data_IF_153545696865
#
_entry.id   IF_153545696865
#
_cell.length_a   1.000
_cell.length_b   1.000
_cell.length_c   1.000
_cell.angle_alpha   90.00
_cell.angle_beta   90.00
_cell.angle_gamma   90.00
#
_symmetry.space_group_name_H-M   'P 1'
#
loop_
_entity.id
_entity.type
_entity.pdbx_description
1 polymer ?
#
# COMPACT_ATOMS: atom_id res chain seq x y z
N UNK A 1 13.32 7.01 -6.55
CA UNK A 1 12.83 6.19 -5.44
C UNK A 1 11.02 5.84 -5.90
N UNK A 2 10.55 4.51 -5.51
CA UNK A 2 9.44 4.49 -6.02
C UNK A 2 8.48 5.21 -5.20
N UNK A 3 7.36 5.05 -5.58
CA UNK A 3 5.65 6.02 -4.77
C UNK A 3 4.74 5.30 -5.13
N UNK A 4 3.72 5.55 -3.76
CA UNK A 4 2.65 4.83 -3.12
C UNK A 4 1.18 5.75 -3.16
N UNK A 5 0.04 5.09 -3.18
CA UNK A 5 -1.08 5.74 -3.20
C UNK A 5 -1.91 4.66 -2.59
N UNK A 6 -3.15 4.83 -1.74
CA UNK A 6 -4.26 3.95 -1.50
C UNK A 6 -5.45 5.15 -1.40
N UNK A 7 -6.49 4.54 -1.86
CA UNK A 7 -7.52 5.06 -1.66
C UNK A 7 -8.76 4.61 -0.99
N UNK A 8 -9.55 4.80 0.31
CA UNK A 8 -10.49 4.05 0.92
C UNK A 8 -11.41 5.54 0.84
N UNK A 9 -12.74 4.64 1.09
CA UNK A 9 -14.17 5.04 0.72
C UNK A 9 -15.14 4.42 1.57
N UNK A 10 -16.41 5.53 1.53
CA UNK A 10 -17.18 4.96 2.27
C UNK A 10 -18.46 4.12 0.80
N UNK A 11 -17.93 4.32 0.05
CA UNK A 11 -18.83 3.79 -1.28
C UNK A 11 -18.14 3.37 -2.32
N UNK A 12 -18.41 2.32 -3.71
CA UNK A 12 -17.30 2.92 -4.32
C UNK A 12 -16.77 3.56 -5.18
N UNK A 13 -15.44 4.25 -6.01
CA UNK A 13 -14.90 5.22 -5.97
C UNK A 13 -14.41 4.87 -6.51
N UNK A 14 -14.21 5.99 -8.02
CA UNK A 14 -12.88 5.75 -9.22
C UNK A 14 -12.24 6.67 -9.24
N UNK A 15 -10.89 6.65 -9.04
CA UNK A 15 -9.70 7.16 -8.65
C UNK A 15 -9.36 7.57 -10.25
N UNK A 16 -9.78 8.38 -11.08
CA UNK A 16 -9.83 8.77 -12.10
C UNK A 16 -8.90 10.16 -12.20
N UNK A 17 -9.69 10.75 -11.10
CA UNK A 17 -9.38 12.11 -11.20
C UNK A 17 -7.79 12.15 -9.92
N UNK A 18 -7.20 11.02 -9.29
CA UNK A 18 -6.07 11.07 -8.80
C UNK A 18 -4.96 10.30 -9.08
N UNK A 19 -4.86 8.99 -9.46
CA UNK A 19 -4.46 8.36 -10.22
C UNK A 19 -3.75 8.89 -11.52
N UNK A 20 -3.99 9.64 -12.29
CA UNK A 20 -3.31 10.32 -13.32
C UNK A 20 -1.97 11.49 -12.81
N UNK A 21 -2.73 12.07 -11.83
CA UNK A 21 -1.82 12.90 -10.97
C UNK A 21 -0.86 12.18 -10.22
N UNK A 22 -1.27 11.31 -9.65
CA UNK A 22 -0.09 10.55 -9.20
C UNK A 22 0.84 10.26 -9.61
N UNK A 23 0.61 9.68 -10.94
CA UNK A 23 1.55 8.89 -12.24
C UNK A 23 2.39 10.53 -12.69
N UNK A 24 1.99 11.53 -12.84
CA UNK A 24 2.29 12.75 -13.13
C UNK A 24 3.22 13.30 -11.73
N UNK A 25 3.10 12.93 -10.81
CA UNK A 25 4.13 13.57 -9.81
C UNK A 25 4.70 12.30 -9.33
N UNK A 26 4.72 11.07 -9.31
CA UNK A 26 5.74 10.14 -9.94
C UNK A 26 6.93 9.89 -10.95
N UNK A 27 6.71 10.69 -11.47
CA UNK A 27 7.50 10.50 -12.89
C UNK A 27 8.80 10.19 -13.28
N UNK A 28 9.29 10.72 -12.32
CA UNK A 28 10.48 10.40 -11.74
C UNK A 28 11.16 9.05 -11.59
N UNK A 29 10.02 8.00 -11.31
CA UNK A 29 10.80 6.60 -10.96
C UNK A 29 9.69 5.96 -11.49
N UNK A 30 9.62 5.73 -12.59
CA UNK A 30 8.99 5.06 -14.12
C UNK A 30 9.73 4.36 -15.13
N UNK A 31 9.68 2.70 -13.98
CA UNK A 31 9.62 1.54 -14.55
C UNK A 31 8.63 0.42 -14.60
N UNK A 32 7.85 0.73 -14.24
CA UNK A 32 6.54 0.10 -14.26
C UNK A 32 5.26 0.51 -13.04
N UNK A 33 4.44 0.07 -12.68
CA UNK A 33 2.95 0.34 -11.99
C UNK A 33 2.31 -0.86 -11.79
N UNK A 34 1.45 -0.35 -10.92
CA UNK A 34 0.59 -1.50 -10.34
C UNK A 34 -0.54 -1.07 -9.75
N UNK A 35 -1.71 -1.50 -10.03
CA UNK A 35 -3.17 -1.20 -8.72
C UNK A 35 -3.56 -2.74 -8.61
N UNK A 36 -4.04 -2.68 -7.49
CA UNK A 36 -5.16 -3.61 -6.77
C UNK A 36 -6.32 -2.62 -5.77
N UNK A 37 -7.48 -3.33 -6.02
CA UNK A 37 -8.94 -3.03 -5.63
C UNK A 37 -9.67 -4.55 -5.92
N UNK A 38 -10.90 -4.08 -4.80
CA UNK A 38 -11.86 -5.30 -4.64
C UNK A 38 -13.00 -4.63 -5.72
N UNK A 39 -13.26 -5.71 -6.33
CA UNK A 39 -14.90 -5.55 -7.09
C UNK A 39 -15.79 -6.57 -7.31
N UNK A 40 -17.04 -6.67 -6.39
CA UNK A 40 -17.73 -7.61 -6.59
C UNK A 40 -17.07 -9.23 -5.71
N UNK A 41 -16.75 -8.93 -4.65
CA UNK A 41 -16.06 -10.15 -4.10
C UNK A 41 -15.08 -10.18 -4.50
N UNK A 42 -14.05 -9.71 -5.34
CA UNK A 42 -13.49 -10.56 -5.85
C UNK A 42 -11.79 -9.19 -5.70
N UNK A 43 -11.08 -10.39 -5.18
CA UNK A 43 -9.65 -8.69 -5.29
C UNK A 43 -8.80 -8.80 -7.01
N UNK A 44 -8.70 -7.61 -7.38
CA UNK A 44 -7.93 -7.19 -8.44
C UNK A 44 -6.71 -6.78 -8.57
N UNK A 45 -5.42 -7.17 -9.42
CA UNK A 45 -4.50 -6.88 -9.13
C UNK A 45 -3.51 -6.78 -10.87
N UNK A 46 -3.97 -5.33 -11.26
CA UNK A 46 -2.88 -5.27 -12.43
C UNK A 46 -2.02 -4.37 -12.65
N UNK A 47 -0.80 -4.88 -12.95
CA UNK A 47 0.65 -4.63 -13.28
C UNK A 47 1.41 -4.50 -14.53
N UNK A 48 1.78 -3.67 -14.93
CA UNK A 48 2.96 -3.36 -16.02
C UNK A 48 4.05 -3.04 -15.58
N UNK A 49 4.92 -3.95 -16.08
CA UNK A 49 6.82 -3.64 -16.42
C UNK A 49 6.94 -2.69 -17.54
N UNK A 50 5.63 -1.71 -18.40
CA UNK A 50 6.04 -0.59 -18.98
C UNK A 50 6.25 0.36 -18.32
N UNK A 51 6.69 2.08 -18.57
CA UNK A 51 6.29 3.16 -18.09
C UNK A 51 5.29 3.49 -18.27
N UNK A 52 5.08 4.29 -17.06
CA UNK A 52 3.59 4.92 -16.78
C UNK A 52 3.72 6.15 -17.85
N UNK A 53 4.50 6.47 -18.57
CA UNK A 53 4.09 7.46 -19.71
C UNK A 53 5.07 7.11 -20.84
N UNK A 54 4.95 7.30 -22.19
CA UNK A 54 5.18 7.42 -23.55
C UNK A 54 5.26 8.81 -23.72
N UNK A 55 6.66 9.68 -23.89
CA UNK A 55 6.43 10.95 -23.77
C UNK A 55 6.04 11.90 -22.98
N UNK A 56 4.90 12.55 -23.36
CA UNK A 56 4.17 13.24 -22.19
C UNK A 56 2.74 12.96 -21.55
N UNK A 57 2.56 11.75 -22.61
CA UNK A 57 1.10 11.11 -22.30
C UNK A 57 1.20 9.48 -21.00
N UNK A 58 0.22 9.70 -20.69
CA UNK A 58 0.23 8.54 -19.89
C UNK A 58 -0.45 7.49 -20.43
N UNK A 59 0.75 6.12 -19.74
CA UNK A 59 0.33 4.96 -20.51
C UNK A 59 -0.83 4.51 -20.33
N UNK A 60 -1.98 4.23 -21.95
CA UNK A 60 -3.19 3.92 -22.20
C UNK A 60 -3.81 3.18 -21.02
N UNK A 61 -3.27 1.94 -20.99
CA UNK A 61 -3.65 1.25 -19.89
C UNK A 61 -4.06 1.51 -18.35
N UNK A 62 -2.96 2.43 -18.00
CA UNK A 62 -3.12 3.10 -16.60
C UNK A 62 -4.27 3.67 -16.59
N UNK A 63 -4.34 4.57 -17.67
CA UNK A 63 -5.29 5.53 -17.44
C UNK A 63 -6.75 4.83 -17.84
N UNK A 64 -6.85 3.72 -19.06
CA UNK A 64 -8.12 3.57 -19.03
C UNK A 64 -8.70 2.76 -17.21
N UNK A 65 -7.57 2.24 -17.13
CA UNK A 65 -8.12 1.27 -15.94
C UNK A 65 -8.46 2.22 -14.54
N UNK A 66 -7.49 3.70 -14.63
CA UNK A 66 -8.47 4.39 -13.56
C UNK A 66 -9.20 5.06 -14.05
N UNK A 67 -10.03 4.78 -15.00
CA UNK A 67 -11.48 5.19 -15.49
C UNK A 67 -12.13 4.20 -14.96
N UNK A 68 -12.02 3.25 -14.91
CA UNK A 68 -13.20 1.94 -14.91
C UNK A 68 -12.76 1.01 -13.39
N UNK A 69 -12.01 1.80 -12.73
CA UNK A 69 -12.06 0.89 -11.73
C UNK A 69 -13.10 1.84 -10.60
N UNK A 70 -14.14 0.86 -9.84
CA UNK A 70 -14.84 1.15 -9.30
C UNK A 70 -14.60 0.50 -8.16
N UNK A 71 -13.88 0.62 -6.56
CA UNK A 71 -14.04 0.43 -5.50
C UNK A 71 -13.96 1.11 -4.51
N UNK A 72 -14.18 0.62 -3.03
CA UNK A 72 -14.05 0.68 -2.20
C UNK A 72 -12.73 1.25 -1.17
N UNK A 73 -11.88 0.23 -1.61
CA UNK A 73 -10.10 0.20 -1.36
C UNK A 73 -9.40 -0.09 -2.73
N UNK A 74 -8.55 1.24 -2.28
CA UNK A 74 -7.54 1.19 -4.01
C UNK A 74 -6.29 1.52 -3.65
N UNK A 75 -5.48 0.39 -4.12
CA UNK A 75 -4.16 0.65 -3.29
C UNK A 75 -2.95 0.55 -5.25
N UNK A 76 -2.09 1.54 -5.22
CA UNK A 76 -1.41 1.72 -6.41
C UNK A 76 -0.05 1.93 -5.84
N UNK A 77 0.97 1.46 -6.60
CA UNK A 77 2.44 1.78 -6.62
C UNK A 77 3.20 1.92 -8.09
N UNK A 78 4.06 3.43 -7.98
CA UNK A 78 4.72 3.25 -9.51
C UNK A 78 6.29 2.98 -9.20
N UNK A 79 6.67 2.14 -10.19
CA UNK A 79 8.07 1.46 -9.64
C UNK A 79 8.86 2.13 -9.83
N UNK A 80 10.15 2.77 -9.64
CA UNK A 80 11.35 3.42 -9.81
C UNK A 80 12.75 2.58 -10.19
N UNK A 81 13.46 2.79 -11.20
CA UNK A 81 14.04 2.13 -12.19
C UNK A 81 15.16 1.51 -11.31
N UNK A 82 15.71 1.63 -9.92
CA UNK A 82 16.72 1.05 -9.34
C UNK A 82 15.55 0.24 -8.22
N UNK A 83 14.29 -0.13 -8.51
CA UNK A 83 13.92 -1.15 -8.12
C UNK A 83 13.82 -2.95 -8.41
N UNK A 84 14.16 -2.91 -9.18
CA UNK A 84 14.92 -4.20 -9.63
C UNK A 84 14.16 -5.05 -10.24
N UNK A 85 12.67 -4.23 -10.64
CA UNK A 85 12.07 -5.13 -10.97
C UNK A 85 12.04 -5.01 -12.73
N UNK A 86 12.72 -6.12 -13.31
CA UNK A 86 12.33 -6.30 -14.69
C UNK A 86 10.85 -6.79 -15.31
N UNK A 87 10.60 -7.62 -14.70
CA UNK A 87 9.27 -8.26 -14.50
C UNK A 87 8.19 -7.78 -14.04
N UNK A 88 6.82 -7.66 -14.43
CA UNK A 88 5.53 -7.23 -13.74
C UNK A 88 5.19 -8.30 -12.48
N UNK A 89 5.69 -9.46 -12.41
CA UNK A 89 5.32 -9.73 -11.67
C UNK A 89 6.21 -9.19 -9.84
N UNK A 90 7.11 -8.64 -10.61
CA UNK A 90 7.75 -7.77 -9.11
C UNK A 90 6.81 -6.98 -8.85
N UNK A 91 6.55 -5.94 -9.42
CA UNK A 91 5.82 -5.07 -9.15
C UNK A 91 4.89 -5.01 -8.15
N UNK A 92 4.40 -4.14 -7.09
CA UNK A 92 3.54 -4.17 -6.20
C UNK A 92 2.22 -4.03 -6.68
N UNK A 93 0.85 -4.23 -6.66
CA UNK A 93 0.81 -4.63 -5.20
C UNK A 93 1.05 -5.91 -5.24
N UNK A 94 0.82 -6.95 -4.22
CA UNK A 94 1.14 -8.18 -3.96
C UNK A 94 -0.51 -8.75 -3.54
N UNK A 95 -0.69 -10.08 -3.63
CA UNK A 95 -2.16 -10.49 -2.81
C UNK A 95 -1.72 -11.68 -2.07
N UNK A 96 -1.97 -11.89 -1.26
CA UNK A 96 -2.22 -13.34 0.17
C UNK A 96 -4.00 -13.38 0.71
N UNK A 97 -4.16 -14.59 0.38
CA UNK A 97 -5.18 -15.08 1.34
C UNK A 97 -5.03 -15.83 3.05
N UNK A 98 -5.05 -14.89 3.49
CA UNK A 98 -5.33 -15.04 5.27
C UNK A 98 -6.58 -14.28 5.86
N UNK A 99 -6.45 -15.18 7.12
CA UNK A 99 -7.92 -14.85 7.71
C UNK A 99 -9.19 -14.59 6.87
N UNK A 100 -9.54 -15.45 6.17
CA UNK A 100 -10.53 -15.69 6.00
C UNK A 100 -10.65 -14.16 4.50
N UNK A 101 -9.62 -13.73 4.65
CA UNK A 101 -9.79 -12.29 3.50
C UNK A 101 -8.64 -12.52 2.80
N UNK A 102 -8.51 -12.13 1.69
CA UNK A 102 -7.31 -11.22 0.70
C UNK A 102 -7.02 -10.29 0.79
N UNK A 103 -5.64 -10.05 0.96
CA UNK A 103 -4.89 -8.95 1.61
C UNK A 103 -4.14 -8.35 0.57
N UNK A 104 -4.27 -6.94 -0.21
CA UNK A 104 -3.36 -6.45 -1.00
C UNK A 104 -2.33 -5.81 -0.45
N UNK A 105 -0.90 -5.63 -0.26
CA UNK A 105 0.11 -5.30 0.32
C UNK A 105 1.15 -4.49 -1.04
N UNK A 106 1.07 -3.31 -0.60
CA UNK A 106 2.09 -2.58 -1.20
C UNK A 106 3.00 -1.87 -0.44
N UNK A 107 4.27 -1.66 -1.09
CA UNK A 107 5.68 -1.10 0.23
C UNK A 107 6.61 -0.16 -0.92
N UNK A 108 7.85 0.69 -0.09
CA UNK A 108 8.46 1.31 -0.68
C UNK A 108 9.48 1.06 1.09
N UNK A 109 10.25 0.51 1.06
CA UNK A 109 11.32 -0.17 1.45
C UNK A 109 12.50 0.63 0.59
N UNK A 110 13.46 0.61 2.06
CA UNK A 110 14.80 0.96 1.61
C UNK A 110 15.81 -0.10 2.76
N UNK A 111 17.04 -0.47 2.54
CA UNK A 111 17.77 -2.12 2.71
C UNK A 111 17.00 -2.93 2.81
N UNK A 112 17.05 -4.46 2.46
CA UNK A 112 17.13 -5.57 2.18
C UNK A 112 17.65 -7.18 3.11
N UNK A 113 17.65 -6.83 4.16
CA UNK A 113 18.05 -7.73 5.22
C UNK A 113 16.91 -9.10 5.14
N UNK A 114 15.54 -8.52 5.06
CA UNK A 114 14.98 -9.59 4.97
C UNK A 114 14.50 -10.72 3.96
N UNK A 115 15.74 -10.85 2.77
CA UNK A 115 15.32 -11.30 1.20
C UNK A 115 15.60 -12.41 1.80
N UNK A 116 16.43 -13.16 2.74
CA UNK A 116 16.66 -14.65 3.08
C UNK A 116 15.26 -15.26 3.72
N UNK A 117 14.46 -14.25 4.21
CA UNK A 117 13.17 -15.26 4.72
C UNK A 117 12.18 -15.88 4.32
N UNK A 118 12.18 -17.27 4.48
CA UNK A 118 11.32 -18.06 4.23
C UNK A 118 9.79 -18.42 5.07
N UNK A 119 8.68 -18.27 4.49
CA UNK A 119 7.37 -18.41 4.88
C UNK A 119 7.27 -20.21 5.40
N UNK A 120 6.74 -20.75 6.33
CA UNK A 120 6.30 -21.73 6.50
C UNK A 120 5.13 -22.12 6.17
N UNK A 121 4.28 -20.91 6.08
CA UNK A 121 2.61 -20.83 5.52
C UNK A 121 2.35 -20.90 4.33
N UNK A 122 1.66 -21.40 3.48
CA UNK A 122 0.76 -21.17 2.22
C UNK A 122 -0.45 -19.91 2.31
N UNK A 123 -1.00 -19.92 0.97
CA UNK A 123 0.10 -19.50 -0.04
C UNK A 123 1.65 -18.52 -0.19
N UNK A 124 2.39 -19.59 -0.66
CA UNK A 124 3.86 -18.73 -0.77
C UNK A 124 4.02 -17.90 -2.22
N UNK A 125 3.84 -16.67 -1.79
CA UNK A 125 4.13 -15.92 -3.25
C UNK A 125 5.31 -16.33 -3.78
N UNK A 126 5.48 -16.50 -5.50
CA UNK A 126 6.18 -16.93 -6.57
C UNK A 126 7.56 -15.96 -6.75
N UNK A 127 7.19 -14.27 -6.34
CA UNK A 127 7.99 -13.91 -6.31
C UNK A 127 9.08 -13.56 -5.54
N UNK A 128 10.05 -13.50 -5.91
CA UNK A 128 11.35 -14.29 -5.25
C UNK A 128 12.43 -12.32 -4.93
N UNK A 129 11.49 -11.69 -4.46
CA UNK A 129 11.81 -10.06 -3.92
C UNK A 129 11.65 -9.62 -2.70
N UNK A 130 12.24 -8.96 -2.15
CA UNK A 130 12.31 -8.39 -1.00
C UNK A 130 10.42 -8.03 -0.21
N UNK A 131 9.69 -7.73 -1.20
CA UNK A 131 8.68 -7.22 -1.19
C UNK A 131 7.87 -7.99 -1.00
N UNK A 132 8.00 -9.19 -1.23
CA UNK A 132 7.00 -10.81 -1.06
C UNK A 132 7.62 -11.11 0.14
N UNK A 133 8.72 -11.05 0.31
CA UNK A 133 9.16 -11.75 1.93
C UNK A 133 8.77 -10.70 3.14
N UNK A 134 8.61 -9.47 2.58
CA UNK A 134 7.91 -8.55 3.94
C UNK A 134 6.69 -8.85 4.19
N UNK A 135 5.91 -8.85 2.90
CA UNK A 135 4.35 -9.10 3.12
C UNK A 135 4.06 -10.56 3.77
N UNK A 136 4.62 -11.98 3.25
CA UNK A 136 4.78 -13.00 3.87
C UNK A 136 5.48 -12.79 5.37
N UNK A 137 6.36 -12.28 6.00
CA UNK A 137 6.48 -12.40 7.09
C UNK A 137 5.29 -11.42 7.90
N UNK A 138 5.00 -10.17 7.60
CA UNK A 138 4.05 -9.51 8.35
C UNK A 138 2.62 -10.77 8.09
N UNK A 139 2.25 -11.23 7.06
CA UNK A 139 1.24 -12.39 7.48
C UNK A 139 1.42 -13.40 8.45
N UNK A 140 2.50 -14.11 8.74
CA UNK A 140 2.98 -14.96 9.28
C UNK A 140 3.03 -14.65 11.16
N UNK A 141 3.40 -13.35 11.10
CA UNK A 141 3.49 -12.83 12.49
C UNK A 141 1.94 -12.81 12.95
N UNK A 142 0.94 -11.88 11.95
CA UNK A 142 -0.28 -11.66 12.20
C UNK A 142 -0.78 -12.87 12.62
N UNK A 143 -0.81 -14.13 11.94
CA UNK A 143 -1.56 -15.45 12.23
C UNK A 143 -0.92 -15.83 12.97
N UNK A 144 0.28 -16.10 13.79
CA UNK A 144 1.13 -16.46 14.76
C UNK A 144 0.38 -15.07 16.35
N UNK A 145 0.01 -14.14 16.09
CA UNK A 145 -0.39 -13.32 17.25
C UNK A 145 -2.06 -13.88 17.33
N UNK A 146 -2.87 -14.03 15.96
CA UNK A 146 -4.30 -14.08 16.43
C UNK A 146 -4.41 -15.74 16.93
N UNK A 147 -3.55 -16.56 16.62
CA UNK A 147 -3.48 -17.84 17.03
C UNK A 147 -3.41 -17.81 18.84
N UNK A 148 -2.69 -16.78 18.86
CA UNK A 148 -1.82 -17.05 20.28
C UNK A 148 -2.64 -15.98 21.40
N UNK A 149 -3.35 -15.28 20.53
CA UNK A 149 -4.18 -14.23 21.14
C UNK A 149 -5.40 -13.50 20.54
N UNK A 150 -6.33 -14.63 20.44
CA UNK A 150 -7.91 -14.57 19.69
C UNK A 150 -8.75 -13.56 19.70
N UNK A 151 -8.69 -12.84 20.78
CA UNK A 151 -9.14 -11.33 21.60
C UNK A 151 -8.57 -10.39 21.39
N UNK A 152 -7.20 -10.54 20.74
CA UNK A 152 -6.48 -8.96 20.35
C UNK A 152 -6.90 -8.60 19.02
N UNK A 153 -6.85 -7.10 19.26
CA UNK A 153 -7.60 -6.26 17.98
C UNK A 153 -6.14 -6.32 16.97
N UNK A 154 -7.91 -6.35 15.90
CA UNK A 154 -6.50 -6.30 14.52
C UNK A 154 -5.53 -5.64 14.03
N UNK A 155 -5.80 -4.18 15.30
CA UNK A 155 -4.46 -2.86 15.14
C UNK A 155 -3.44 -3.64 16.06
N UNK A 156 -3.77 -3.81 17.31
CA UNK A 156 -3.00 -4.19 17.80
C UNK A 156 -1.70 -5.33 17.23
N UNK A 157 -2.72 -6.77 16.61
CA UNK A 157 -1.91 -7.78 15.96
C UNK A 157 -0.79 -6.97 14.74
N UNK A 158 -1.53 -6.17 14.45
CA UNK A 158 -0.65 -5.44 13.07
C UNK A 158 0.77 -4.81 13.50
N UNK A 159 0.42 -3.74 14.83
CA UNK A 159 1.33 -3.26 15.37
C UNK A 159 2.37 -3.82 16.08
N UNK A 160 2.34 -4.89 16.57
CA UNK A 160 2.76 -6.34 16.72
C UNK A 160 3.90 -7.00 16.08
N UNK A 161 2.75 -7.06 15.26
CA UNK A 161 3.92 -7.99 14.08
C UNK A 161 4.74 -7.11 13.29
N UNK A 162 4.36 -5.45 13.09
CA UNK A 162 5.45 -4.83 13.05
C UNK A 162 6.73 -4.38 13.67
N UNK A 163 6.32 -4.54 14.85
CA UNK A 163 7.69 -4.38 16.19
C UNK A 163 8.36 -5.43 15.76
N UNK A 164 7.90 -6.88 15.68
CA UNK A 164 9.07 -8.01 15.01
C UNK A 164 9.24 -7.50 13.59
N UNK A 165 8.91 -7.27 12.69
CA UNK A 165 9.42 -6.84 11.25
C UNK A 165 11.00 -5.59 11.35
N UNK A 166 10.79 -4.81 12.12
CA UNK A 166 11.48 -4.21 12.53
C UNK A 166 12.91 -4.29 13.70
N UNK A 167 12.43 -4.99 14.49
CA UNK A 167 13.24 -5.91 15.29
C UNK A 167 14.22 -7.05 14.34
N UNK A 168 13.76 -7.94 13.89
CA UNK A 168 14.42 -8.89 13.32
C UNK A 168 14.84 -8.70 12.12
N UNK A 169 13.99 -7.32 11.31
CA UNK A 169 14.64 -7.14 10.23
C UNK A 169 14.85 -5.83 10.56
N UNK A 170 15.98 -5.14 11.07
CA UNK A 170 15.83 -3.69 11.13
C UNK A 170 16.05 -2.89 9.33
N UNK A 171 14.34 -1.99 9.10
CA UNK A 171 15.11 -1.24 7.98
C UNK A 171 14.02 -0.09 7.88
N UNK A 172 13.86 0.07 6.67
CA UNK A 172 13.21 1.43 6.21
C UNK A 172 12.20 0.99 5.66
N UNK A 173 10.54 1.27 6.22
CA UNK A 173 9.37 0.71 5.61
C UNK A 173 8.79 1.84 5.82
N UNK A 174 7.65 1.61 4.51
CA UNK A 174 6.80 2.19 4.19
C UNK A 174 5.85 1.21 3.23
N UNK A 175 4.55 1.18 3.75
CA UNK A 175 3.67 0.43 3.11
C UNK A 175 1.97 0.66 3.12
N UNK A 176 1.01 -0.02 2.70
CA UNK A 176 0.05 0.07 2.45
C UNK A 176 -0.56 -1.60 2.75
N UNK A 177 -1.28 -2.34 3.66
CA UNK A 177 -1.26 -3.41 3.78
C UNK A 177 -3.01 -3.24 4.17
N UNK A 178 -4.10 -3.55 3.12
CA UNK A 178 -5.19 -3.53 2.73
C UNK A 178 -6.62 -4.99 3.06
N UNK A 179 -7.27 -4.86 2.89
CA UNK A 179 -8.38 -6.10 2.62
C UNK A 179 -9.75 -4.99 1.97
N UNK A 180 -10.63 -5.81 1.64
CA UNK A 180 -11.81 -5.22 0.74
C UNK A 180 -12.70 -4.22 2.10
N UNK A 181 -12.32 -4.35 3.24
CA UNK A 181 -12.98 -3.40 4.40
C UNK A 181 -12.01 -2.27 5.47
N UNK A 182 -11.18 -2.55 5.17
CA UNK A 182 -9.51 -2.05 5.92
C UNK A 182 -8.46 -1.62 5.39
N UNK A 183 -8.12 -0.50 5.58
CA UNK A 183 -6.55 -0.24 5.07
C UNK A 183 -5.61 -0.16 6.13
N UNK A 184 -4.57 -0.31 6.18
CA UNK A 184 -3.37 -0.10 7.11
C UNK A 184 -1.89 0.51 6.38
N UNK A 185 -1.97 1.93 6.84
CA UNK A 185 -0.98 2.41 6.72
C UNK A 185 0.43 2.79 7.50
N UNK A 186 1.65 2.08 7.93
CA UNK A 186 2.65 2.39 7.53
C UNK A 186 3.79 3.14 7.36
N UNK A 187 4.66 4.25 7.88
CA UNK A 187 6.07 4.34 7.66
C UNK A 187 6.86 4.96 8.69
N UNK A 188 8.17 4.53 8.46
CA UNK A 188 9.11 4.67 9.77
C UNK A 188 10.49 5.86 9.33
N UNK A 189 9.62 6.27 7.76
CA UNK A 189 10.85 6.93 7.11
C UNK A 189 10.36 7.96 6.31
N UNK A 190 9.09 7.45 5.52
CA UNK A 190 8.78 8.58 4.36
C UNK A 190 7.88 9.62 4.55
N UNK A 191 7.18 10.40 4.69
CA UNK A 191 6.58 11.39 5.23
C UNK A 191 4.94 10.85 4.25
N UNK A 192 4.05 10.76 4.71
CA UNK A 192 2.62 10.66 4.09
C UNK A 192 1.74 11.64 4.02
N UNK A 193 1.36 12.20 2.88
CA UNK A 193 0.34 12.81 2.54
C UNK A 193 -1.55 12.46 2.66
N UNK A 194 -1.94 13.00 3.31
CA UNK A 194 -3.55 12.51 4.00
C UNK A 194 -4.25 13.90 3.05
N UNK A 195 -5.39 13.24 2.75
CA UNK A 195 -6.43 14.03 1.55
C UNK A 195 -7.42 13.20 2.61
N UNK A 196 -8.71 14.16 3.51
CA UNK A 196 -10.18 13.62 3.66
C UNK A 196 -10.44 14.39 2.73
N UNK A 197 -11.59 14.04 2.33
CA UNK A 197 -12.51 14.78 0.94
C UNK A 197 -13.96 15.06 1.46
N UNK A 198 -14.59 15.67 2.08
CA UNK A 198 -16.13 15.43 2.08
C UNK A 198 -16.93 15.71 0.57
N UNK A 199 -17.54 14.98 0.26
CA UNK A 199 -18.27 15.48 -0.90
C UNK A 199 -19.65 14.91 -0.64
N UNK A 200 -20.50 15.87 -0.93
CA UNK A 200 -22.12 15.36 -0.52
C UNK A 200 -22.67 14.02 -0.82
N UNK A 201 -22.03 13.17 -1.64
CA UNK A 201 -22.34 11.81 -2.05
C UNK A 201 -20.83 11.30 -1.31
N UNK A 202 -20.96 11.05 0.05
CA UNK A 202 -19.94 9.98 0.43
C UNK A 202 -18.21 10.51 0.64
N UNK A 203 -17.45 10.41 1.49
CA UNK A 203 -16.29 10.96 1.81
C UNK A 203 -15.01 9.94 1.61
N UNK A 204 -14.17 9.95 0.94
CA UNK A 204 -13.05 9.59 0.61
C UNK A 204 -11.48 10.25 1.41
N UNK A 205 -11.20 9.27 1.71
CA UNK A 205 -9.94 9.30 2.34
C UNK A 205 -8.87 8.47 1.14
N UNK A 206 -7.83 9.58 0.87
CA UNK A 206 -6.28 9.33 -0.03
C UNK A 206 -5.29 9.88 0.98
N UNK A 207 -4.33 8.96 0.67
CA UNK A 207 -2.95 8.47 1.72
C UNK A 207 -1.87 8.62 0.16
N UNK A 208 -0.63 8.74 0.03
CA UNK A 208 0.61 8.75 -0.58
C UNK A 208 1.54 9.32 -0.03
N UNK A 209 2.33 8.76 -0.56
CA UNK A 209 4.24 8.96 -0.77
C UNK A 209 4.47 9.71 -1.01
N UNK A 210 3.61 10.55 -2.04
CA UNK A 210 4.36 12.02 -3.02
C UNK A 210 4.39 13.31 -2.33
N UNK A 211 5.58 13.92 -2.67
CA UNK A 211 5.58 14.78 -1.65
C UNK A 211 4.56 15.95 -2.04
N UNK A 212 4.57 16.20 -3.34
CA UNK A 212 3.81 17.45 -4.01
C UNK A 212 2.23 16.69 -3.82
N UNK A 213 1.05 17.94 -3.54
CA UNK A 213 -0.82 17.64 -3.54
C UNK A 213 -0.61 16.97 -4.30
N UNK A 214 -1.94 15.64 -4.56
CA UNK A 214 -2.53 15.69 -5.53
C UNK A 214 -3.37 16.20 -6.05
N UNK A 215 -3.70 17.66 -5.26
CA UNK A 215 -5.15 18.68 -5.78
C UNK A 215 -4.84 19.90 -4.82
N UNK A 216 -5.99 20.70 -5.21
CA UNK A 216 -5.27 21.80 -4.79
C UNK A 216 -5.56 22.44 -3.30
N UNK A 217 -6.76 21.39 -2.25
CA UNK A 217 -6.95 21.37 -1.18
C UNK A 217 -5.93 21.27 -0.02
N UNK A 218 -6.23 21.56 1.05
CA UNK A 218 -5.13 20.88 2.31
C UNK A 218 -5.20 19.53 2.55
N UNK A 219 -3.64 19.06 2.49
CA UNK A 219 -3.03 17.98 2.70
C UNK A 219 -2.77 17.94 4.04
N UNK A 220 -3.11 17.13 4.84
CA UNK A 220 -2.19 16.77 6.42
C UNK A 220 -0.98 15.98 5.87
N UNK A 221 0.08 16.42 6.36
CA UNK A 221 1.80 15.46 6.33
C UNK A 221 1.42 14.92 7.86
N UNK A 222 1.60 13.57 7.31
CA UNK A 222 1.92 12.69 8.62
C UNK A 222 3.90 12.61 8.58
N UNK A 223 4.87 12.62 9.44
CA UNK A 223 5.75 12.06 9.17
C UNK A 223 6.14 11.39 10.82
N UNK A 224 7.09 10.52 10.44
CA UNK A 224 7.62 9.65 11.67
C UNK A 224 8.51 10.36 12.30
N UNK A 225 7.91 10.60 14.12
CA UNK A 225 9.03 11.30 14.39
C UNK A 225 10.30 10.86 14.80
N UNK A 226 11.44 11.80 15.56
CA UNK A 226 12.85 11.21 14.95
C UNK A 226 13.48 9.66 16.21
N UNK A 227 12.35 9.70 17.11
CA UNK A 227 12.32 9.12 18.19
C UNK A 227 11.33 8.07 18.40
N UNK A 228 10.39 7.82 17.48
CA UNK A 228 9.71 6.69 17.01
C UNK A 228 10.10 5.53 16.13
N UNK A 229 9.69 4.20 15.99
CA UNK A 229 10.06 3.40 15.45
C UNK A 229 9.22 3.82 14.00
N UNK A 230 7.94 4.33 14.25
CA UNK A 230 7.45 4.47 12.93
C UNK A 230 5.80 5.14 13.28
N UNK A 231 4.78 5.55 12.32
CA UNK A 231 3.41 5.82 12.57
C UNK A 231 2.90 4.67 11.77
N UNK A 232 1.71 4.00 12.63
CA UNK A 232 0.60 3.37 12.11
C UNK A 232 -0.77 3.84 11.92
N UNK A 233 -1.43 3.77 10.76
CA UNK A 233 -2.71 4.42 10.65
C UNK A 233 -4.08 2.82 10.46
N UNK A 234 -4.77 3.07 10.72
CA UNK A 234 -5.96 1.87 10.47
C UNK A 234 -6.96 2.84 10.13
N UNK A 235 -8.00 2.57 9.03
CA UNK A 235 -8.71 3.21 7.92
C UNK A 235 -10.01 2.13 7.89
N UNK A 236 -10.84 3.21 7.69
CA UNK A 236 -12.15 1.87 7.42
C UNK A 236 -12.80 3.07 6.74
N UNK A 237 -13.64 2.58 5.26
CA UNK A 237 -14.09 3.75 4.62
C UNK A 237 -13.15 5.10 4.33
N UNK A 238 -13.75 6.34 4.50
CA UNK A 238 -12.84 7.33 4.66
C UNK A 238 -12.72 8.07 6.02
N UNK A 239 -12.83 6.84 6.83
CA UNK A 239 -11.95 7.66 8.46
C UNK A 239 -11.54 6.83 9.26
N UNK A 240 -10.38 7.57 9.91
CA UNK A 240 -8.92 7.33 10.32
C UNK A 240 -9.21 6.57 11.80
N UNK A 241 -9.23 5.52 12.00
CA UNK A 241 -9.97 4.62 13.34
C UNK A 241 -8.84 4.96 14.18
N UNK A 242 -7.60 4.66 13.97
CA UNK A 242 -6.89 4.78 15.02
C UNK A 242 -5.19 5.50 13.91
N UNK A 243 -4.45 6.24 14.65
CA UNK A 243 -3.23 6.93 14.37
C UNK A 243 -2.30 7.18 15.19
N UNK A 244 -1.27 6.36 15.49
CA UNK A 244 -0.51 7.02 16.45
C UNK A 244 1.11 6.23 16.15
N UNK A 245 2.19 6.44 16.97
CA UNK A 245 3.48 5.71 17.23
C UNK A 245 3.67 4.35 17.36
N UNK A 246 4.19 3.25 16.59
CA UNK A 246 4.30 2.09 17.31
C UNK A 246 5.45 1.92 18.17
#
# INVERSE_FOLDING_TARGET
MCDIFALSAGYNYTAQNYLPIFAEKARENMNGWGIGFFRDGQTLVEKSSEQVFIGDQVHESFQRLARVIDSRIIVSHISCPRSGGRHSAHNNPFALSFLDHIWLFVNVSKRKEIGEYQTANEPRLESDIYAARIFEYLRDQILDQVKKYPYASLYGTIRESIHHLLSDYPGLYTFFLANESVLFGFSNYRQLQLLKKSESLGDILLITSVRERLSPEEWLTIRPDVNSPGKLLAVAGPDVLHYGDI
#
